data_IF_804547664055
#
_entry.id   IF_804547664055
#
_cell.length_a   1.000
_cell.length_b   1.000
_cell.length_c   1.000
_cell.angle_alpha   90.00
_cell.angle_beta   90.00
_cell.angle_gamma   90.00
#
_symmetry.space_group_name_H-M   'P 1'
#
loop_
_entity.id
_entity.type
_entity.pdbx_description
1 polymer ?
#
# COMPACT_ATOMS: atom_id res chain seq x y z
N UNK A 1 -36.68 2.18 -2.52
CA UNK A 1 -36.13 2.37 -0.76
C UNK A 1 -34.97 2.33 -1.09
N UNK A 2 -34.18 3.10 -1.91
CA UNK A 2 -32.87 3.17 -2.17
C UNK A 2 -32.34 4.21 -0.41
N UNK A 3 -30.97 3.25 -0.25
CA UNK A 3 -30.71 4.35 0.54
C UNK A 3 -29.87 5.45 0.54
N UNK A 4 -30.26 6.24 1.33
CA UNK A 4 -29.34 7.87 1.09
C UNK A 4 -29.13 8.46 2.79
N UNK A 5 -27.81 9.41 1.96
CA UNK A 5 -27.51 10.40 3.78
C UNK A 5 -28.21 11.25 3.47
N UNK A 6 -29.04 11.76 4.05
CA UNK A 6 -29.68 13.68 4.09
C UNK A 6 -28.55 14.65 4.50
N UNK A 7 -29.27 15.56 4.43
CA UNK A 7 -27.87 17.10 5.18
C UNK A 7 -27.75 17.07 6.47
N UNK A 8 -28.25 16.46 7.05
CA UNK A 8 -28.08 16.39 8.45
C UNK A 8 -27.53 14.83 8.80
N UNK A 9 -26.81 14.21 8.08
CA UNK A 9 -26.17 13.34 8.09
C UNK A 9 -26.71 11.95 8.12
N UNK A 10 -28.20 11.41 8.48
CA UNK A 10 -28.95 10.26 8.67
C UNK A 10 -28.72 9.63 7.56
N UNK A 11 -28.86 8.73 8.03
CA UNK A 11 -28.59 7.75 6.83
C UNK A 11 -30.06 6.68 6.95
N UNK A 12 -30.89 6.41 5.50
CA UNK A 12 -32.02 5.48 6.22
C UNK A 12 -32.42 5.59 4.58
N UNK A 13 -33.86 4.62 4.20
CA UNK A 13 -34.41 4.24 2.72
C UNK A 13 -35.11 5.71 2.22
N UNK A 14 -34.83 6.37 1.38
CA UNK A 14 -35.42 7.12 0.65
C UNK A 14 -36.88 7.50 1.11
N UNK A 15 -37.76 6.55 0.73
CA UNK A 15 -39.25 6.34 1.73
C UNK A 15 -39.51 5.25 2.95
N UNK A 16 -39.29 5.63 3.95
CA UNK A 16 -39.05 4.86 5.00
C UNK A 16 -40.59 4.39 5.42
N UNK A 17 -41.70 5.00 5.19
CA UNK A 17 -43.34 4.91 5.22
C UNK A 17 -43.37 3.50 4.95
N UNK A 18 -42.68 3.51 3.20
CA UNK A 18 -43.54 2.62 2.67
C UNK A 18 -42.43 1.26 2.81
N UNK A 19 -41.19 1.32 3.04
CA UNK A 19 -40.29 0.70 3.48
C UNK A 19 -40.46 -1.02 4.09
N UNK A 20 -40.19 -2.48 3.41
CA UNK A 20 -40.83 -3.55 4.22
C UNK A 20 -39.33 -3.56 5.12
N UNK A 21 -39.91 -4.13 6.23
CA UNK A 21 -39.04 -4.48 7.45
C UNK A 21 -37.87 -4.73 7.18
N UNK A 22 -37.83 -6.31 6.38
CA UNK A 22 -37.12 -6.47 5.79
C UNK A 22 -35.74 -6.25 4.75
N UNK A 23 -36.10 -5.03 4.77
CA UNK A 23 -35.19 -4.29 3.43
C UNK A 23 -33.44 -4.36 3.47
N UNK A 24 -33.74 -4.60 4.67
CA UNK A 24 -31.69 -4.62 5.18
C UNK A 24 -31.20 -6.18 4.68
N UNK A 25 -32.36 -6.90 3.76
CA UNK A 25 -31.74 -7.92 3.95
C UNK A 25 -31.47 -8.29 2.04
N UNK A 26 -32.05 -7.08 1.76
CA UNK A 26 -31.75 -6.27 0.31
C UNK A 26 -30.25 -5.33 -0.05
N UNK A 27 -30.39 -4.35 0.67
CA UNK A 27 -29.65 -3.26 0.74
C UNK A 27 -28.72 -3.40 1.80
N UNK A 28 -28.39 -4.53 2.88
CA UNK A 28 -27.41 -4.49 3.67
C UNK A 28 -27.83 -3.72 5.07
N UNK A 29 -26.64 -4.77 6.40
CA UNK A 29 -27.41 -3.89 7.39
C UNK A 29 -26.70 -2.59 7.59
N UNK A 30 -27.09 -2.10 8.36
CA UNK A 30 -26.77 -0.54 8.24
C UNK A 30 -25.54 -0.04 9.49
N UNK A 31 -24.72 0.67 9.34
CA UNK A 31 -23.31 0.60 9.61
C UNK A 31 -24.07 2.49 10.27
N UNK A 32 -22.38 2.55 11.28
CA UNK A 32 -22.98 3.83 11.98
C UNK A 32 -22.86 5.35 10.83
N UNK A 33 -23.58 6.15 11.16
CA UNK A 33 -23.86 7.77 10.45
C UNK A 33 -22.01 8.32 10.26
N UNK A 34 -21.29 8.10 11.43
CA UNK A 34 -20.14 8.52 11.21
C UNK A 34 -19.09 8.27 10.54
N UNK A 35 -19.37 6.25 9.77
CA UNK A 35 -18.95 5.59 8.60
C UNK A 35 -19.21 6.28 7.58
N UNK A 36 -20.29 6.28 7.44
CA UNK A 36 -20.79 6.66 5.96
C UNK A 36 -20.02 8.49 5.79
N UNK A 37 -19.75 8.97 6.72
CA UNK A 37 -19.35 10.58 6.96
C UNK A 37 -17.94 10.04 6.43
N UNK A 38 -17.36 9.71 6.75
CA UNK A 38 -15.97 9.32 6.58
C UNK A 38 -15.55 8.71 5.02
N UNK A 39 -16.51 7.48 4.93
CA UNK A 39 -16.68 6.99 3.08
C UNK A 39 -17.09 8.19 2.18
N UNK A 40 -17.86 8.98 2.97
CA UNK A 40 -18.25 10.62 1.98
C UNK A 40 -16.86 11.18 1.61
N UNK A 41 -16.17 11.02 2.31
CA UNK A 41 -14.95 12.10 2.61
C UNK A 41 -13.62 11.71 1.85
N UNK A 42 -13.78 9.84 1.50
CA UNK A 42 -12.47 9.52 1.04
C UNK A 42 -11.72 8.95 2.54
N UNK A 43 -11.83 8.76 3.27
CA UNK A 43 -11.07 8.50 4.60
C UNK A 43 -11.17 6.47 4.72
N UNK A 44 -11.78 6.38 4.11
CA UNK A 44 -12.05 5.21 4.07
C UNK A 44 -12.81 4.18 2.75
N UNK A 45 -11.76 3.10 1.84
CA UNK A 45 -13.07 2.62 0.90
C UNK A 45 -13.90 1.85 1.47
N UNK A 46 -14.75 1.51 0.33
CA UNK A 46 -15.78 0.39 0.74
C UNK A 46 -15.65 -0.74 1.00
N UNK A 47 -15.02 -1.69 0.75
CA UNK A 47 -14.59 -2.70 0.83
C UNK A 47 -14.78 -3.53 2.33
N UNK A 48 -14.05 -2.77 3.28
CA UNK A 48 -13.66 -3.69 4.34
C UNK A 48 -15.33 -3.13 5.12
N UNK A 49 -15.81 -1.91 5.09
CA UNK A 49 -17.26 -2.01 5.38
C UNK A 49 -18.23 -2.92 4.56
N UNK A 50 -18.36 -3.03 3.76
CA UNK A 50 -19.13 -3.94 2.72
C UNK A 50 -18.89 -5.10 2.97
N UNK A 51 -17.70 -5.90 3.54
CA UNK A 51 -17.38 -7.15 4.22
C UNK A 51 -18.07 -7.49 5.36
N UNK A 52 -18.24 -6.44 6.36
CA UNK A 52 -18.73 -6.40 7.46
C UNK A 52 -20.35 -6.35 7.16
N UNK A 53 -20.71 -5.57 6.29
CA UNK A 53 -22.53 -5.62 6.20
C UNK A 53 -23.00 -6.66 5.89
N UNK A 54 -22.31 -7.40 4.36
CA UNK A 54 -22.79 -8.41 3.43
C UNK A 54 -22.34 -9.80 4.48
N UNK A 55 -21.18 -9.96 5.22
CA UNK A 55 -20.75 -11.68 5.85
C UNK A 55 -20.21 -11.72 5.17
N UNK A 56 -19.38 -11.36 4.01
CA UNK A 56 -18.98 -12.22 2.84
C UNK A 56 -17.74 -11.06 2.13
N UNK A 57 -16.40 -11.73 2.42
CA UNK A 57 -15.18 -11.12 1.75
C UNK A 57 -15.15 -11.61 0.42
N UNK A 58 -15.59 -10.80 -0.44
CA UNK A 58 -15.23 -11.40 -2.14
C UNK A 58 -14.00 -11.15 -2.59
N UNK A 59 -13.25 -11.38 -3.20
CA UNK A 59 -11.62 -11.20 -3.79
C UNK A 59 -12.12 -12.07 -5.54
N UNK A 60 -12.49 -10.32 -6.03
CA UNK A 60 -12.69 -10.63 -7.49
C UNK A 60 -11.12 -11.17 -8.32
N UNK A 61 -11.39 -11.33 -9.34
CA UNK A 61 -10.45 -10.95 -10.61
C UNK A 61 -10.03 -10.21 -11.13
N UNK A 62 -9.44 -9.07 -10.89
CA UNK A 62 -9.64 -7.56 -12.03
C UNK A 62 -9.70 -8.17 -12.92
N UNK A 63 -10.16 -7.28 -13.87
CA UNK A 63 -9.82 -7.06 -15.10
C UNK A 63 -8.67 -6.66 -15.77
N UNK A 64 -8.05 -7.56 -16.95
CA UNK A 64 -6.90 -7.61 -17.84
C UNK A 64 -5.86 -8.35 -16.94
N UNK A 65 -5.83 -8.96 -15.70
CA UNK A 65 -5.06 -9.75 -14.39
C UNK A 65 -5.39 -11.25 -15.14
N UNK A 66 -4.09 -11.85 -14.92
CA UNK A 66 -3.81 -12.90 -15.47
C UNK A 66 -4.32 -13.90 -13.84
N UNK A 67 -5.11 -15.16 -14.25
CA UNK A 67 -5.63 -16.01 -13.20
C UNK A 67 -4.40 -17.01 -13.32
N UNK A 68 -3.32 -16.83 -12.65
CA UNK A 68 -1.92 -17.54 -12.12
C UNK A 68 -2.19 -18.20 -10.91
N UNK A 69 -1.06 -18.94 -11.05
CA UNK A 69 -0.85 -19.65 -9.34
C UNK A 69 -0.31 -19.01 -8.45
N UNK A 70 0.54 -18.04 -8.81
CA UNK A 70 1.36 -16.70 -8.10
C UNK A 70 0.30 -15.74 -7.26
N UNK A 71 -0.64 -15.46 -8.55
CA UNK A 71 -1.87 -14.56 -8.54
C UNK A 71 -2.73 -15.28 -7.39
N UNK A 72 -3.06 -16.14 -8.00
CA UNK A 72 -4.13 -16.83 -6.82
C UNK A 72 -3.46 -17.12 -5.21
N UNK A 73 -2.15 -17.73 -4.91
CA UNK A 73 -1.65 -17.69 -3.89
C UNK A 73 -1.82 -16.57 -3.18
N UNK A 74 -1.32 -15.63 -4.01
CA UNK A 74 -0.96 -14.03 -3.20
C UNK A 74 -2.12 -13.60 -2.30
N UNK A 75 -3.43 -13.52 -3.71
CA UNK A 75 -4.65 -12.95 -3.35
C UNK A 75 -5.18 -13.71 -2.21
N UNK A 76 -5.10 -15.22 -2.65
CA UNK A 76 -6.20 -15.97 -1.57
C UNK A 76 -5.06 -16.31 -0.28
N UNK A 77 -4.38 -16.50 0.24
CA UNK A 77 -3.26 -16.82 0.85
C UNK A 77 -2.65 -15.47 1.40
N UNK A 78 -1.70 -15.37 1.08
CA UNK A 78 -0.62 -14.32 1.39
C UNK A 78 -1.23 -12.84 2.11
N UNK A 79 -1.70 -12.48 1.03
CA UNK A 79 -3.18 -11.02 1.54
C UNK A 79 -3.85 -11.25 2.12
N UNK A 80 -4.40 -12.45 2.69
CA UNK A 80 -5.40 -12.79 3.57
C UNK A 80 -5.59 -12.43 4.92
N UNK A 81 -4.12 -12.70 5.51
CA UNK A 81 -3.93 -11.88 7.28
C UNK A 81 -3.95 -10.66 7.16
N UNK A 82 -3.68 -9.69 6.62
CA UNK A 82 -3.81 -8.48 6.12
C UNK A 82 -5.17 -7.76 6.61
N UNK A 83 -6.19 -8.67 5.57
CA UNK A 83 -7.51 -8.08 5.25
C UNK A 83 -8.26 -8.80 6.64
N UNK A 84 -8.33 -9.70 6.82
CA UNK A 84 -8.49 -10.21 8.79
C UNK A 84 -8.05 -8.92 9.58
N UNK A 85 -7.03 -8.21 10.00
CA UNK A 85 -6.68 -7.35 10.45
C UNK A 85 -7.03 -6.37 10.09
N UNK A 86 -7.68 -5.87 8.70
CA UNK A 86 -8.67 -4.62 8.46
C UNK A 86 -9.67 -4.94 9.29
N UNK A 87 -10.62 -6.09 8.77
CA UNK A 87 -11.86 -6.26 8.94
C UNK A 87 -12.23 -6.36 10.23
N UNK A 88 -11.05 -7.19 11.33
CA UNK A 88 -10.80 -7.11 12.71
C UNK A 88 -11.10 -5.68 13.41
N UNK A 89 -9.90 -4.81 13.29
CA UNK A 89 -9.75 -3.93 13.62
C UNK A 89 -10.80 -3.01 13.31
N UNK A 90 -11.73 -2.51 12.14
CA UNK A 90 -12.17 -1.93 12.06
C UNK A 90 -13.88 -2.45 12.79
N UNK A 91 -13.88 -3.93 13.25
CA UNK A 91 -15.21 -4.66 13.64
C UNK A 91 -14.79 -4.23 14.77
N UNK A 92 -13.83 -3.98 16.16
CA UNK A 92 -13.62 -3.98 17.02
C UNK A 92 -14.50 -2.03 17.39
N UNK A 93 -14.45 -1.11 16.70
CA UNK A 93 -14.69 0.77 16.75
C UNK A 93 -16.40 -0.14 16.16
N UNK A 94 -16.89 -1.03 16.10
CA UNK A 94 -18.31 -0.79 15.77
C UNK A 94 -19.07 -1.69 16.50
N UNK A 95 -20.48 -1.78 16.67
CA UNK A 95 -21.53 -2.42 17.80
C UNK A 95 -21.47 -3.89 18.05
N UNK A 96 -21.07 -4.55 18.88
CA UNK A 96 -21.21 -6.20 19.12
C UNK A 96 -21.36 -7.05 17.83
N UNK A 97 -22.66 -6.75 17.60
CA UNK A 97 -23.27 -7.53 16.57
C UNK A 97 -22.09 -7.89 14.91
N UNK A 98 -21.35 -6.56 14.83
CA UNK A 98 -20.19 -6.74 13.89
C UNK A 98 -19.06 -7.38 14.48
N UNK A 99 -18.64 -7.16 15.67
CA UNK A 99 -17.86 -7.72 16.18
C UNK A 99 -17.56 -9.37 16.59
N UNK A 100 -18.62 -10.22 16.25
CA UNK A 100 -19.24 -11.61 16.33
C UNK A 100 -19.94 -12.15 15.37
N UNK A 101 -19.55 -11.67 13.96
CA UNK A 101 -19.85 -11.61 12.97
C UNK A 101 -18.93 -13.01 12.15
N UNK A 102 -19.20 -14.26 11.74
CA UNK A 102 -18.70 -14.95 10.57
C UNK A 102 -18.35 -14.63 9.39
N UNK A 103 -17.73 -13.93 8.74
CA UNK A 103 -17.43 -13.79 7.19
C UNK A 103 -16.82 -14.86 6.53
N UNK A 104 -18.08 -15.15 5.07
CA UNK A 104 -17.47 -15.90 4.38
C UNK A 104 -16.66 -15.54 3.40
N UNK A 105 -15.43 -16.17 3.31
CA UNK A 105 -14.44 -15.70 2.42
C UNK A 105 -14.74 -16.85 0.75
N UNK A 106 -15.14 -15.59 -0.29
CA UNK A 106 -15.19 -15.83 -1.81
C UNK A 106 -13.97 -15.59 -2.50
N UNK A 107 -13.21 -16.66 -3.06
CA UNK A 107 -12.08 -16.49 -4.19
C UNK A 107 -12.56 -16.73 -5.10
N UNK A 108 -12.05 -15.98 -6.27
CA UNK A 108 -13.27 -16.33 -7.90
C UNK A 108 -12.66 -17.23 -8.29
N UNK A 109 -11.60 -18.05 -7.60
CA UNK A 109 -11.08 -19.52 -8.55
C UNK A 109 -11.43 -20.24 -7.74
N UNK A 110 -12.66 -20.50 -6.14
CA UNK A 110 -12.89 -21.30 -5.53
C UNK A 110 -14.43 -21.14 -5.27
N UNK A 111 -14.80 -21.45 -6.10
CA UNK A 111 -16.63 -21.48 -6.28
C UNK A 111 -17.24 -22.27 -4.83
N UNK A 112 -16.83 -23.41 -4.27
CA UNK A 112 -17.56 -23.89 -2.78
C UNK A 112 -16.60 -23.65 -1.62
N UNK A 113 -15.95 -22.70 -1.67
CA UNK A 113 -15.02 -22.55 -0.43
C UNK A 113 -16.13 -22.31 0.44
N UNK A 114 -15.31 -23.32 1.79
CA UNK A 114 -15.63 -23.26 3.14
C UNK A 114 -14.83 -22.29 3.91
N UNK A 115 -14.06 -21.59 3.61
CA UNK A 115 -13.22 -20.42 4.14
C UNK A 115 -13.69 -20.05 4.87
N UNK A 116 -13.67 -19.21 6.35
CA UNK A 116 -14.46 -18.13 6.79
C UNK A 116 -13.32 -17.65 7.74
N UNK A 117 -13.80 -16.39 7.73
CA UNK A 117 -13.14 -15.46 9.01
C UNK A 117 -14.42 -15.30 10.23
N UNK A 118 -13.69 -15.68 11.50
CA UNK A 118 -14.70 -15.96 12.63
C UNK A 118 -13.96 -14.90 13.59
N UNK A 119 -14.72 -13.27 13.50
CA UNK A 119 -14.64 -12.14 14.06
C UNK A 119 -14.02 -12.05 15.45
N UNK A 120 -15.23 -13.38 16.19
CA UNK A 120 -15.63 -13.37 17.44
C UNK A 120 -13.64 -14.00 17.98
N UNK A 121 -13.16 -14.91 17.10
CA UNK A 121 -12.09 -15.79 17.39
C UNK A 121 -10.67 -14.78 17.11
N UNK A 122 -10.95 -14.29 16.35
CA UNK A 122 -9.73 -13.24 16.07
C UNK A 122 -8.97 -12.42 16.96
N UNK A 123 -7.66 -12.78 17.34
CA UNK A 123 -7.15 -11.54 18.35
C UNK A 123 -7.42 -10.20 17.93
N UNK A 124 -7.59 -9.25 19.66
CA UNK A 124 -7.94 -7.99 19.46
C UNK A 124 -6.65 -7.31 18.77
N UNK A 125 -6.91 -6.61 17.51
CA UNK A 125 -5.75 -6.17 17.08
C UNK A 125 -5.90 -4.61 17.69
N UNK A 126 -6.93 -4.05 18.43
CA UNK A 126 -7.38 -3.51 18.76
C UNK A 126 -6.21 -2.74 20.22
N UNK A 127 -6.14 -4.30 20.91
CA UNK A 127 -5.28 -3.95 21.95
C UNK A 127 -3.77 -4.00 21.77
N UNK A 128 -3.63 -4.46 20.68
CA UNK A 128 -2.10 -4.18 20.37
C UNK A 128 -1.41 -2.97 19.67
N UNK A 129 -2.79 -1.93 19.53
CA UNK A 129 -1.91 -0.94 18.92
C UNK A 129 -2.29 0.08 20.39
N UNK A 130 -2.97 0.10 21.22
CA UNK A 130 -3.43 0.62 22.04
C UNK A 130 -2.25 1.41 22.73
N UNK A 131 -1.15 0.93 22.82
CA UNK A 131 -0.32 1.78 23.61
C UNK A 131 0.09 3.23 22.67
N UNK A 132 0.39 3.13 22.12
CA UNK A 132 0.38 4.27 20.44
C UNK A 132 -0.50 6.29 20.79
N UNK A 133 0.81 6.65 21.42
CA UNK A 133 0.16 8.20 21.36
C UNK A 133 1.55 8.71 21.69
N UNK A 134 1.50 9.81 20.22
CA UNK A 134 2.80 10.95 20.00
C UNK A 134 2.03 12.18 20.33
N UNK A 135 3.09 13.35 20.46
CA UNK A 135 2.92 14.42 20.22
C UNK A 135 3.93 15.22 20.41
N UNK A 136 3.58 15.95 19.30
CA UNK A 136 4.74 16.54 18.10
C UNK A 136 5.28 17.87 19.23
N UNK A 137 4.96 18.12 20.13
CA UNK A 137 5.54 19.65 21.02
C UNK A 137 6.51 18.91 22.18
N UNK A 138 6.77 17.31 22.26
CA UNK A 138 7.48 16.55 22.77
C UNK A 138 8.44 15.54 21.89
N UNK A 139 8.72 15.80 21.04
CA UNK A 139 9.12 15.53 19.77
C UNK A 139 10.94 16.02 20.19
N UNK A 140 12.16 14.92 20.01
CA UNK A 140 13.75 15.27 20.27
C UNK A 140 13.78 16.52 19.19
N UNK A 141 14.78 17.21 19.56
CA UNK A 141 15.14 18.15 19.01
C UNK A 141 15.83 17.87 17.52
N UNK A 142 16.58 16.75 17.48
CA UNK A 142 16.73 16.01 16.40
C UNK A 142 15.65 15.79 15.14
N UNK A 143 14.87 15.24 15.82
CA UNK A 143 13.64 14.69 14.78
C UNK A 143 12.73 16.00 14.54
N UNK A 144 12.98 17.32 15.52
CA UNK A 144 11.79 18.44 15.35
C UNK A 144 12.69 19.37 14.22
N UNK A 145 14.17 19.17 13.88
CA UNK A 145 14.23 19.82 12.31
C UNK A 145 14.72 19.70 11.38
N UNK A 146 14.34 18.04 11.05
CA UNK A 146 14.21 17.25 10.19
C UNK A 146 13.26 17.67 8.65
N UNK A 147 13.46 17.85 7.54
CA UNK A 147 13.01 18.80 6.54
C UNK A 147 12.22 17.27 5.91
N UNK A 148 12.19 16.12 6.22
CA UNK A 148 11.18 15.13 6.17
C UNK A 148 9.81 15.33 6.40
N UNK A 149 8.74 15.25 5.31
CA UNK A 149 7.72 15.16 5.99
C UNK A 149 6.99 14.21 6.92
N UNK A 150 6.69 14.57 7.87
CA UNK A 150 5.99 14.27 9.27
C UNK A 150 5.21 13.08 8.72
N UNK A 151 4.19 12.97 8.33
CA UNK A 151 3.55 12.23 7.46
C UNK A 151 4.07 11.23 6.65
N UNK A 152 5.35 10.96 6.54
CA UNK A 152 6.09 10.35 5.41
C UNK A 152 6.21 8.68 6.36
N UNK A 153 6.01 7.59 5.06
CA UNK A 153 6.58 6.59 5.91
C UNK A 153 8.34 6.47 6.56
N UNK A 154 8.80 6.94 5.45
CA UNK A 154 10.12 7.32 5.60
C UNK A 154 10.39 7.99 7.32
N UNK A 155 9.77 9.12 7.70
CA UNK A 155 9.78 9.81 9.17
C UNK A 155 9.48 8.73 10.05
N UNK A 156 8.63 8.10 9.47
CA UNK A 156 7.96 7.29 10.46
C UNK A 156 8.70 6.36 11.16
N UNK A 157 9.37 5.66 10.23
CA UNK A 157 10.37 4.51 10.26
C UNK A 157 12.25 5.20 10.93
N UNK A 158 12.08 6.19 10.70
CA UNK A 158 13.57 6.88 10.62
C UNK A 158 13.19 7.58 12.40
N UNK A 159 12.00 8.10 12.52
CA UNK A 159 11.66 8.85 14.14
C UNK A 159 12.38 7.26 15.00
N UNK A 160 11.56 6.18 14.85
CA UNK A 160 12.15 5.12 15.70
C UNK A 160 13.30 4.59 16.35
N UNK A 161 14.48 5.10 14.91
CA UNK A 161 16.21 5.15 15.73
C UNK A 161 16.42 5.57 16.70
N UNK A 162 15.84 6.66 16.89
CA UNK A 162 16.04 7.39 18.40
C UNK A 162 15.17 6.93 19.39
N UNK A 163 16.36 6.57 20.19
CA UNK A 163 15.22 5.79 21.80
C UNK A 163 14.55 7.06 22.38
N UNK A 164 15.05 8.50 22.50
CA UNK A 164 14.55 9.36 23.30
C UNK A 164 12.81 9.91 22.70
N UNK A 165 12.48 9.26 21.37
CA UNK A 165 11.52 9.05 20.60
C UNK A 165 10.60 8.19 20.98
N UNK A 166 10.99 6.86 20.61
CA UNK A 166 10.69 5.65 21.55
C UNK A 166 9.81 6.22 23.07
N UNK A 167 11.00 6.34 23.79
CA UNK A 167 10.71 6.36 24.98
C UNK A 167 9.24 7.41 25.40
N UNK A 168 8.71 8.16 24.40
CA UNK A 168 7.96 9.41 24.32
C UNK A 168 6.36 8.81 23.71
N UNK A 169 6.46 7.62 22.89
CA UNK A 169 5.30 7.11 22.16
C UNK A 169 4.44 6.64 23.13
N UNK A 170 4.93 5.96 23.85
CA UNK A 170 3.62 5.97 25.16
C UNK A 170 2.84 6.65 25.27
N UNK A 171 1.28 5.97 25.65
CA UNK A 171 0.13 6.65 26.48
C UNK A 171 0.80 6.74 27.87
N UNK A 172 0.17 8.07 27.95
CA UNK A 172 0.00 8.64 29.40
C UNK A 172 -1.69 8.53 30.24
N UNK A 173 -1.88 8.56 30.78
CA UNK A 173 -3.32 8.57 31.45
C UNK A 173 -3.80 9.70 31.09
N UNK A 174 -3.69 10.82 30.72
CA UNK A 174 -4.03 12.15 31.02
C UNK A 174 -3.63 12.88 28.69
N UNK A 175 -3.65 11.50 28.15
CA UNK A 175 -3.62 11.75 26.67
C UNK A 175 -4.57 12.55 25.78
N UNK A 176 -4.00 13.84 25.59
CA UNK A 176 -4.79 14.54 24.40
C UNK A 176 -5.33 14.05 23.35
N UNK A 177 -6.30 14.40 22.35
CA UNK A 177 -6.33 13.87 21.34
C UNK A 177 -5.32 14.59 20.38
N UNK A 178 -5.21 13.81 19.44
CA UNK A 178 -4.38 14.39 18.04
C UNK A 178 -5.40 15.74 17.21
N UNK A 179 -4.31 16.63 17.16
CA UNK A 179 -5.09 17.95 16.54
C UNK A 179 -4.55 18.29 15.30
N UNK A 180 -3.47 17.98 14.99
CA UNK A 180 -3.06 18.32 13.53
C UNK A 180 -2.50 17.78 12.64
N UNK A 181 -2.98 17.62 11.41
CA UNK A 181 -2.33 16.61 10.14
C UNK A 181 -1.40 15.57 10.45
N UNK A 182 0.16 16.17 10.55
CA UNK A 182 1.22 16.02 10.75
C UNK A 182 1.14 14.72 11.71
N UNK A 183 0.29 14.88 13.16
CA UNK A 183 0.43 14.09 14.11
C UNK A 183 -0.36 12.93 13.62
N UNK A 184 -1.52 13.30 13.64
CA UNK A 184 -2.61 12.02 12.92
C UNK A 184 -1.94 11.35 11.88
N UNK A 185 -1.58 11.82 10.68
CA UNK A 185 -0.38 11.02 9.56
C UNK A 185 0.46 10.08 10.65
N UNK A 186 1.75 10.85 11.17
CA UNK A 186 2.39 10.11 11.90
C UNK A 186 2.13 8.96 12.74
N UNK A 187 1.24 8.80 13.59
CA UNK A 187 0.30 7.37 14.60
C UNK A 187 0.00 7.04 13.42
N UNK A 188 -0.68 7.65 12.72
CA UNK A 188 -1.79 6.06 11.95
C UNK A 188 -0.50 5.35 10.96
N UNK A 189 0.78 6.32 10.64
CA UNK A 189 1.62 5.27 10.21
C UNK A 189 2.84 4.40 10.59
N UNK A 190 2.92 4.51 12.23
CA UNK A 190 3.66 3.92 13.38
C UNK A 190 2.67 2.57 13.57
N UNK A 191 1.00 2.89 14.25
CA UNK A 191 0.30 1.99 14.29
C UNK A 191 0.21 1.12 12.45
N UNK A 192 0.29 1.52 11.70
CA UNK A 192 0.55 0.70 10.61
C UNK A 192 1.73 0.07 10.31
N UNK A 193 2.77 0.40 10.93
CA UNK A 193 4.08 -0.65 10.60
C UNK A 193 4.57 -1.62 11.75
N UNK A 194 3.40 -1.08 12.70
CA UNK A 194 3.70 -2.21 14.04
C UNK A 194 2.54 -3.32 13.34
N UNK A 195 1.32 -3.13 12.60
CA UNK A 195 0.54 -3.74 12.40
C UNK A 195 0.79 -5.03 11.15
N UNK A 196 2.34 -4.20 10.65
CA UNK A 196 3.04 -4.62 9.81
C UNK A 196 3.75 -6.02 9.95
N UNK A 197 4.35 -5.66 11.37
CA UNK A 197 5.34 -6.13 12.15
C UNK A 197 6.79 -5.59 11.69
N UNK A 198 7.13 -4.40 11.22
CA UNK A 198 8.11 -3.42 11.38
C UNK A 198 8.51 -2.94 12.80
N UNK A 199 7.33 -3.10 13.50
CA UNK A 199 7.37 -1.84 14.71
C UNK A 199 7.08 -3.46 15.88
N UNK A 200 7.78 -3.55 16.97
CA UNK A 200 7.38 -4.72 18.11
C UNK A 200 6.24 -3.83 19.05
N UNK A 201 5.61 -4.47 19.77
CA UNK A 201 4.24 -3.79 21.20
C UNK A 201 5.92 -3.29 22.20
N UNK A 202 6.71 -3.05 21.87
CA UNK A 202 7.88 -1.93 22.34
C UNK A 202 8.29 -0.92 21.83
N UNK A 203 7.80 -0.52 20.71
CA UNK A 203 7.52 0.82 19.90
C UNK A 203 9.19 0.73 19.51
N UNK A 204 9.82 -0.40 19.01
CA UNK A 204 10.88 -0.47 18.73
C UNK A 204 10.75 -1.40 17.45
N UNK A 205 11.65 -1.01 16.17
CA UNK A 205 12.24 -1.63 15.06
C UNK A 205 12.46 -3.25 15.26
N UNK A 206 11.61 -4.20 14.07
CA UNK A 206 12.07 -5.30 14.47
C UNK A 206 12.98 -5.47 13.14
N UNK A 207 13.56 -6.84 12.64
CA UNK A 207 14.81 -7.44 11.80
C UNK A 207 13.95 -6.51 10.55
N UNK A 208 12.98 -6.84 10.46
CA UNK A 208 11.95 -5.93 8.87
C UNK A 208 12.13 -4.78 9.10
N UNK A 209 11.59 -3.82 9.84
CA UNK A 209 11.81 -2.66 10.51
C UNK A 209 13.17 -2.28 10.21
N UNK A 210 14.46 -2.47 10.58
CA UNK A 210 15.72 -2.13 10.36
C UNK A 210 16.22 -2.38 9.23
N UNK A 211 15.82 -3.36 8.10
CA UNK A 211 15.76 -3.55 6.87
C UNK A 211 15.33 -2.59 5.88
N UNK A 212 13.97 -2.45 6.01
CA UNK A 212 13.47 -1.38 5.72
C UNK A 212 14.21 0.35 5.95
N UNK A 213 14.50 0.69 6.86
CA UNK A 213 15.12 1.99 7.66
C UNK A 213 16.95 1.74 6.94
N UNK A 214 17.48 0.57 6.78
CA UNK A 214 19.18 0.83 6.08
C UNK A 214 18.51 1.04 4.58
N UNK A 215 17.01 0.46 3.96
CA UNK A 215 17.06 0.93 2.27
C UNK A 215 16.65 2.30 2.22
N UNK A 216 15.99 2.64 3.07
CA UNK A 216 16.03 4.38 3.25
C UNK A 216 17.17 5.11 3.17
N UNK A 217 18.64 4.65 4.22
CA UNK A 217 19.47 5.23 4.24
C UNK A 217 20.34 4.94 2.34
N UNK A 218 19.98 3.89 2.09
CA UNK A 218 20.95 3.70 1.00
C UNK A 218 20.05 4.09 -0.53
N UNK A 219 18.99 4.63 -0.27
CA UNK A 219 18.15 5.92 -1.15
C UNK A 219 18.84 6.99 -0.84
N UNK A 220 19.25 7.51 0.41
CA UNK A 220 19.35 8.88 0.92
C UNK A 220 20.96 9.24 0.37
N UNK A 221 21.67 7.71 0.46
CA UNK A 221 23.17 8.14 -0.42
C UNK A 221 23.58 8.00 -1.53
N UNK A 222 21.92 7.84 -2.17
CA UNK A 222 21.53 7.84 -3.80
C UNK A 222 21.94 9.08 -4.59
N UNK A 223 22.82 9.21 -5.48
CA UNK A 223 23.12 10.57 -6.49
C UNK A 223 21.19 11.44 -6.97
N UNK A 224 20.59 10.31 -7.14
CA UNK A 224 19.35 10.56 -8.09
C UNK A 224 18.30 10.67 -7.10
N UNK A 225 17.58 11.70 -7.47
CA UNK A 225 16.61 12.74 -6.58
C UNK A 225 15.15 11.99 -6.26
N UNK A 226 15.23 11.45 -4.68
CA UNK A 226 14.21 10.44 -4.70
C UNK A 226 12.87 11.10 -4.58
N UNK A 227 12.34 10.92 -4.48
CA UNK A 227 10.46 11.90 -4.10
C UNK A 227 10.05 10.33 -3.56
N UNK A 228 8.81 10.87 -2.65
CA UNK A 228 7.78 10.70 -1.44
C UNK A 228 7.43 9.43 -1.89
N UNK A 229 7.38 8.81 -3.00
CA UNK A 229 6.59 7.85 -3.75
C UNK A 229 7.92 6.78 -4.10
N UNK A 230 8.71 6.91 -4.30
CA UNK A 230 10.22 5.90 -3.96
C UNK A 230 10.06 4.89 -3.14
N UNK A 231 10.29 5.98 -1.68
CA UNK A 231 10.09 5.21 -0.29
C UNK A 231 9.16 4.22 -0.18
N UNK A 232 8.08 5.18 -0.63
CA UNK A 232 6.69 3.57 -0.39
C UNK A 232 6.69 2.60 -1.88
N UNK A 233 7.60 2.65 -2.72
CA UNK A 233 7.78 1.37 -3.75
C UNK A 233 8.76 0.68 -3.13
N UNK A 234 9.83 0.73 -2.33
CA UNK A 234 11.19 0.18 -1.27
C UNK A 234 10.12 -0.31 -0.59
N UNK A 235 9.13 0.33 0.42
CA UNK A 235 8.53 -0.34 1.44
C UNK A 235 7.45 -1.91 0.53
N UNK A 236 6.82 -1.53 -0.34
CA UNK A 236 6.29 -2.60 -1.58
C UNK A 236 7.37 -3.28 -1.78
N UNK A 237 8.52 -3.09 -2.18
CA UNK A 237 9.53 -3.99 -3.01
C UNK A 237 9.38 -5.35 -1.92
N UNK A 238 9.95 -4.68 -0.11
CA UNK A 238 10.04 -5.69 1.02
C UNK A 238 8.55 -6.14 1.67
N UNK A 239 7.87 -5.62 1.01
CA UNK A 239 6.86 -6.31 1.73
C UNK A 239 6.54 -8.01 0.34
N UNK A 240 6.75 -7.53 -0.76
CA UNK A 240 6.67 -8.60 -1.69
C UNK A 240 7.70 -9.54 -1.26
N UNK A 241 8.84 -9.41 -0.98
CA UNK A 241 9.92 -10.34 -0.77
C UNK A 241 9.60 -10.96 0.43
N UNK A 242 8.77 -10.50 1.35
CA UNK A 242 8.45 -11.28 2.95
C UNK A 242 7.42 -12.25 2.11
N UNK A 243 6.30 -11.63 1.25
CA UNK A 243 5.25 -12.43 0.13
C UNK A 243 5.87 -13.64 -0.55
N UNK A 244 7.10 -13.74 -0.58
CA UNK A 244 8.04 -14.65 -1.54
C UNK A 244 7.27 -14.35 -3.40
N UNK A 245 7.33 -13.61 -3.24
CA UNK A 245 6.51 -12.97 -5.06
C UNK A 245 8.02 -12.21 -5.76
N UNK A 246 8.97 -11.25 -5.10
CA UNK A 246 9.20 -10.56 -5.80
C UNK A 246 10.76 -11.86 -5.27
N UNK A 247 11.48 -12.20 -6.39
CA UNK A 247 12.40 -13.12 -6.61
C UNK A 247 12.97 -13.62 -8.22
N UNK A 248 13.87 -15.08 -7.96
CA UNK A 248 14.01 -14.60 -9.38
C UNK A 248 13.50 -15.99 -10.20
N UNK A 249 12.63 -16.92 -9.57
CA UNK A 249 11.42 -17.49 -9.98
C UNK A 249 10.62 -16.37 -11.40
N UNK A 250 10.73 -17.36 -12.48
CA UNK A 250 9.98 -16.80 -13.62
C UNK A 250 8.48 -17.35 -13.18
N UNK A 251 7.75 -16.54 -12.60
CA UNK A 251 6.12 -16.51 -12.56
C UNK A 251 5.47 -16.79 -13.96
N UNK A 252 6.00 -16.33 -15.15
CA UNK A 252 4.92 -16.04 -16.40
C UNK A 252 5.88 -16.67 -17.41
N UNK A 253 6.52 -17.70 -17.32
CA UNK A 253 7.35 -18.17 -18.57
C UNK A 253 7.03 -18.34 -20.18
N UNK A 254 5.69 -18.43 -20.29
CA UNK A 254 4.73 -18.23 -21.43
C UNK A 254 4.29 -17.02 -21.99
N UNK A 255 4.46 -16.09 -21.72
CA UNK A 255 4.05 -14.62 -21.50
C UNK A 255 5.22 -13.85 -22.42
N UNK A 256 4.87 -13.10 -23.82
CA UNK A 256 5.73 -12.55 -24.11
C UNK A 256 6.05 -11.35 -23.91
N UNK A 257 7.77 -10.94 -24.33
CA UNK A 257 7.73 -9.43 -23.57
C UNK A 257 8.95 -9.24 -23.23
N UNK A 258 9.42 -10.48 -22.41
CA UNK A 258 10.55 -11.06 -21.52
C UNK A 258 12.07 -10.85 -21.98
N UNK A 259 13.10 -10.99 -20.94
CA UNK A 259 14.14 -10.87 -22.27
C UNK A 259 14.60 -11.47 -23.06
N UNK A 260 14.88 -11.18 -24.00
CA UNK A 260 15.13 -11.81 -25.47
C UNK A 260 17.19 -12.02 -25.61
N UNK A 261 18.29 -11.16 -25.25
CA UNK A 261 19.31 -11.59 -25.51
C UNK A 261 20.02 -11.91 -24.08
N UNK A 262 21.54 -12.08 -24.84
CA UNK A 262 22.38 -13.08 -23.55
C UNK A 262 22.04 -14.50 -23.72
N UNK A 263 22.80 -14.43 -22.31
CA UNK A 263 22.62 -15.84 -21.81
C UNK A 263 21.68 -16.59 -21.18
N UNK A 264 21.26 -17.52 -20.82
CA UNK A 264 19.75 -17.94 -20.18
C UNK A 264 19.95 -17.00 -18.09
N UNK A 265 21.04 -17.01 -17.98
CA UNK A 265 21.53 -16.46 -17.08
C UNK A 265 21.48 -14.98 -17.09
N UNK A 266 22.00 -14.27 -18.10
CA UNK A 266 21.16 -12.70 -18.24
C UNK A 266 20.08 -12.43 -18.48
N UNK A 267 19.34 -12.90 -18.98
CA UNK A 267 17.89 -12.92 -19.13
C UNK A 267 17.17 -13.31 -17.86
N UNK A 268 17.94 -14.28 -16.71
CA UNK A 268 17.20 -14.09 -15.74
C UNK A 268 17.80 -13.04 -14.79
N UNK A 269 18.55 -12.68 -14.45
CA UNK A 269 18.92 -11.36 -14.41
C UNK A 269 18.35 -10.07 -14.70
N UNK A 270 18.14 -10.01 -15.99
CA UNK A 270 17.41 -8.59 -16.44
C UNK A 270 15.79 -8.67 -16.12
N UNK A 271 15.12 -9.55 -15.72
CA UNK A 271 13.81 -9.91 -15.82
C UNK A 271 13.64 -9.67 -14.14
N UNK A 272 15.01 -10.05 -13.58
CA UNK A 272 15.10 -9.95 -12.19
C UNK A 272 14.81 -8.41 -11.56
N UNK A 273 16.02 -7.70 -12.15
CA UNK A 273 16.05 -6.45 -12.42
C UNK A 273 14.96 -5.47 -12.51
N UNK A 274 14.26 -5.65 -14.16
CA UNK A 274 13.59 -5.30 -14.62
C UNK A 274 11.84 -5.71 -13.87
N UNK A 275 11.69 -6.07 -12.90
CA UNK A 275 10.48 -6.48 -12.11
C UNK A 275 10.74 -5.58 -10.40
N UNK A 276 11.53 -5.63 -10.24
CA UNK A 276 12.06 -4.51 -9.01
C UNK A 276 11.85 -2.76 -9.76
N UNK A 277 12.37 -2.66 -10.91
CA UNK A 277 12.25 -1.46 -11.89
C UNK A 277 10.35 -1.23 -11.60
N UNK A 278 9.71 -2.12 -12.24
CA UNK A 278 8.43 -2.56 -12.24
C UNK A 278 7.43 -1.79 -11.21
N UNK A 279 8.37 -1.74 -9.58
CA UNK A 279 8.07 -1.74 -8.04
C UNK A 279 7.63 0.21 -8.23
N UNK A 280 8.88 0.54 -9.15
CA UNK A 280 8.73 2.20 -9.62
C UNK A 280 7.70 2.45 -10.31
N UNK A 281 7.69 3.78 -10.88
CA UNK A 281 6.95 4.81 -11.74
C UNK A 281 8.17 5.54 -12.86
N UNK A 282 7.45 5.49 -14.17
CA UNK A 282 8.39 5.85 -14.96
C UNK A 282 7.92 7.48 -15.53
N UNK A 283 8.63 8.12 -15.11
CA UNK A 283 8.18 9.46 -15.30
C UNK A 283 8.13 10.31 -16.53
N UNK A 284 7.06 10.42 -17.17
CA UNK A 284 6.97 10.15 -18.82
C UNK A 284 5.71 11.76 -18.83
N UNK A 285 5.08 12.27 -19.91
CA UNK A 285 4.45 13.24 -20.50
C UNK A 285 2.55 12.75 -20.04
N UNK A 286 1.81 13.35 -19.75
CA UNK A 286 0.61 12.78 -19.51
C UNK A 286 -0.16 13.20 -21.04
N UNK A 287 0.41 11.93 -21.65
CA UNK A 287 -0.16 11.64 -23.40
C UNK A 287 -0.33 9.91 -23.62
N UNK A 288 -0.03 9.17 -22.73
CA UNK A 288 -0.59 8.15 -22.66
C UNK A 288 0.72 6.76 -23.07
N UNK A 289 0.12 5.67 -22.73
CA UNK A 289 1.71 4.93 -22.94
C UNK A 289 2.15 4.99 -24.37
N UNK A 290 3.23 5.17 -24.84
CA UNK A 290 4.07 4.53 -26.32
C UNK A 290 4.84 3.70 -26.05
N UNK A 291 4.84 2.95 -24.79
CA UNK A 291 6.33 2.13 -25.76
C UNK A 291 6.30 0.76 -25.83
N UNK A 292 7.12 -0.12 -26.14
CA UNK A 292 7.11 -1.62 -26.28
C UNK A 292 6.11 -2.25 -25.07
N UNK A 293 5.86 -3.28 -25.41
CA UNK A 293 4.45 -4.18 -24.70
C UNK A 293 5.46 -5.47 -24.39
N UNK A 294 5.29 -5.35 -23.00
CA UNK A 294 5.56 -6.74 -21.97
C UNK A 294 4.36 -6.89 -21.35
N UNK A 295 4.26 -8.25 -22.18
CA UNK A 295 2.60 -9.45 -20.82
C UNK A 295 3.36 -9.37 -19.94
N UNK A 296 4.78 -10.66 -19.88
CA UNK A 296 5.56 -10.52 -18.46
C UNK A 296 5.25 -9.43 -17.54
N UNK A 297 5.65 -8.34 -17.78
CA UNK A 297 6.26 -7.28 -16.67
C UNK A 297 4.35 -6.78 -16.14
N UNK A 298 3.74 -6.85 -17.26
CA UNK A 298 2.06 -6.23 -17.18
C UNK A 298 1.41 -6.80 -16.44
N UNK A 299 1.67 -8.63 -16.41
CA UNK A 299 1.18 -10.00 -15.25
C UNK A 299 1.69 -9.40 -13.95
N UNK A 300 3.16 -8.91 -13.86
CA UNK A 300 4.30 -9.02 -12.71
C UNK A 300 3.67 -7.70 -12.08
N UNK A 301 3.05 -6.83 -12.74
CA UNK A 301 2.29 -5.54 -11.96
C UNK A 301 1.33 -5.94 -11.41
N UNK A 302 -0.13 -6.91 -11.91
CA UNK A 302 -0.99 -7.18 -11.28
C UNK A 302 -0.64 -7.69 -9.69
N UNK A 303 0.32 -8.37 -9.79
CA UNK A 303 1.09 -8.62 -8.07
C UNK A 303 1.33 -7.60 -7.44
N UNK A 304 1.81 -6.31 -7.79
CA UNK A 304 1.98 -5.54 -7.27
C UNK A 304 1.29 -4.45 -6.78
N UNK A 305 -0.07 -4.43 -7.59
CA UNK A 305 -0.98 -3.62 -7.81
C UNK A 305 -1.98 -4.12 -6.70
N UNK A 306 -2.17 -5.70 -6.27
CA UNK A 306 -2.99 -6.09 -5.27
C UNK A 306 -1.86 -6.15 -3.78
N UNK A 307 -1.03 -6.06 -3.68
CA UNK A 307 -0.63 -6.02 -2.75
C UNK A 307 -0.10 -4.23 -2.38
N UNK A 308 -0.41 -3.01 -2.92
CA UNK A 308 -0.38 -1.60 -2.98
C UNK A 308 -2.29 -1.66 -2.30
N UNK A 309 -2.75 -2.14 -2.94
CA UNK A 309 -4.33 -1.61 -2.85
C UNK A 309 -4.80 -2.53 -1.64
N UNK A 310 -3.90 -3.61 -0.50
CA UNK A 310 -4.81 -4.25 0.05
C UNK A 310 -3.79 -3.44 1.50
N UNK A 311 -2.69 -2.82 1.38
CA UNK A 311 -2.02 -1.95 2.30
C UNK A 311 -2.51 -1.16 2.49
N UNK A 312 -3.01 0.11 1.32
CA UNK A 312 -4.10 1.16 1.13
C UNK A 312 -5.11 0.86 2.04
N UNK A 313 -5.92 0.17 1.90
CA UNK A 313 -6.82 -1.20 2.96
C UNK A 313 -6.76 -0.88 4.21
N UNK A 314 -5.58 -1.18 4.77
CA UNK A 314 -5.22 -1.56 6.02
C UNK A 314 -4.44 -0.03 6.32
N UNK A 315 -3.98 0.69 5.95
CA UNK A 315 -3.93 2.07 6.17
C UNK A 315 -4.86 3.22 6.51
N UNK A 316 -5.67 2.99 5.45
CA UNK A 316 -7.19 3.72 5.62
C UNK A 316 -8.08 3.27 7.06
N UNK A 317 -8.17 2.12 6.93
CA UNK A 317 -8.97 1.34 8.69
C UNK A 317 -7.95 1.76 9.83
N UNK A 318 -6.64 1.82 9.71
CA UNK A 318 -6.22 2.37 10.59
C UNK A 318 -6.71 3.52 11.21
N UNK A 319 -6.19 4.78 10.38
CA UNK A 319 -6.62 6.02 10.29
C UNK A 319 -8.55 6.06 10.89
N UNK A 320 -9.43 4.90 10.05
CA UNK A 320 -10.49 5.20 10.61
C UNK A 320 -10.71 5.04 11.95
N UNK A 321 -10.35 4.04 12.46
CA UNK A 321 -10.23 3.23 13.69
C UNK A 321 -9.90 4.55 14.83
N UNK A 322 -8.84 5.00 14.68
CA UNK A 322 -8.50 6.53 15.63
C UNK A 322 -9.29 7.44 15.63
N UNK A 323 -10.05 7.85 14.89
CA UNK A 323 -11.38 8.60 14.69
C UNK A 323 -12.54 8.03 15.28
N UNK A 324 -12.85 6.62 15.00
CA UNK A 324 -14.12 5.95 15.90
C UNK A 324 -14.13 6.14 17.12
N UNK A 325 -12.50 5.89 17.68
CA UNK A 325 -11.98 5.74 19.02
C UNK A 325 -11.92 7.06 19.72
N UNK A 326 -12.28 8.41 19.21
CA UNK A 326 -11.92 9.77 19.63
C UNK A 326 -10.80 10.07 20.42
N UNK A 327 -9.70 9.57 19.38
CA UNK A 327 -8.14 9.78 19.13
C UNK A 327 -7.59 10.92 18.54
N UNK A 328 -8.74 11.40 17.64
CA UNK A 328 -8.38 12.84 16.82
C UNK A 328 -9.53 13.70 17.18
N UNK A 329 -9.18 14.84 17.06
CA UNK A 329 -9.43 15.87 17.66
C UNK A 329 -10.79 16.43 16.50
N UNK A 330 -11.94 16.00 16.39
CA UNK A 330 -13.04 16.35 15.54
C UNK A 330 -13.31 17.74 14.66
N UNK A 331 -12.43 18.88 15.20
CA UNK A 331 -12.60 20.23 14.90
C UNK A 331 -11.27 20.30 13.32
N UNK A 332 -10.57 18.70 12.93
CA UNK A 332 -9.86 18.85 11.73
C UNK A 332 -10.67 19.18 10.41
N UNK A 333 -11.94 19.03 10.39
CA UNK A 333 -12.80 19.48 9.64
C UNK A 333 -13.20 18.39 8.39
N UNK A 334 -13.66 19.05 7.31
CA UNK A 334 -14.01 18.34 6.10
C UNK A 334 -13.03 18.57 4.91
N UNK A 335 -12.45 19.29 5.08
CA UNK A 335 -10.70 19.44 4.14
C UNK A 335 -9.34 18.78 4.83
N UNK A 336 -9.87 18.94 6.21
CA UNK A 336 -8.27 18.12 6.68
C UNK A 336 -8.64 16.82 6.81
N UNK A 337 -9.77 16.11 6.95
CA UNK A 337 -10.15 14.62 6.54
C UNK A 337 -9.46 14.34 5.36
N UNK A 338 -10.33 15.18 4.21
CA UNK A 338 -10.14 14.81 2.83
C UNK A 338 -8.30 15.00 2.34
N UNK A 339 -7.52 16.30 3.28
CA UNK A 339 -6.16 16.08 3.26
C UNK A 339 -5.55 15.37 3.63
N UNK A 340 -5.76 14.76 4.72
CA UNK A 340 -5.06 13.61 5.27
C UNK A 340 -5.47 12.03 4.64
N UNK A 341 -6.26 11.42 4.41
CA UNK A 341 -6.50 10.76 3.60
C UNK A 341 -5.69 10.75 1.83
N UNK A 342 -5.51 12.06 1.26
CA UNK A 342 -4.96 12.08 -0.06
C UNK A 342 -2.91 11.91 0.54
N UNK A 343 -3.04 12.65 1.80
CA UNK A 343 -1.43 11.84 1.99
C UNK A 343 -1.43 10.95 2.59
N UNK A 344 -2.05 9.94 3.02
CA UNK A 344 -1.81 8.46 3.37
C UNK A 344 -1.42 7.79 1.71
N UNK A 345 -0.07 6.91 1.99
CA UNK A 345 0.85 5.82 1.55
C UNK A 345 -0.13 4.75 0.35
N UNK A 346 -0.11 4.87 -1.09
CA UNK A 346 -0.35 3.90 -1.92
C UNK A 346 -1.30 4.41 -2.35
N UNK A 347 -1.60 5.45 -2.56
CA UNK A 347 -3.05 6.24 -3.30
C UNK A 347 -3.02 6.23 -4.92
N UNK A 348 -1.45 6.16 -5.20
CA UNK A 348 -1.66 5.77 -6.74
C UNK A 348 -1.49 4.72 -7.05
N UNK A 349 -1.54 3.89 -8.29
CA UNK A 349 -1.00 2.51 -8.60
C UNK A 349 -0.12 3.45 -9.39
N UNK A 350 0.93 1.67 -9.27
CA UNK A 350 2.28 1.53 -10.12
C UNK A 350 1.47 1.35 -11.69
N UNK A 351 2.62 1.49 -12.61
CA UNK A 351 2.75 1.07 -14.34
C UNK A 351 3.92 -0.13 -14.05
N UNK A 352 3.79 -0.33 -15.25
CA UNK A 352 5.08 -1.50 -15.85
C UNK A 352 6.16 -0.57 -16.65
N UNK A 353 5.53 0.51 -16.89
CA UNK A 353 6.54 1.38 -18.01
C UNK A 353 7.59 1.62 -17.28
N UNK A 354 8.29 1.73 -16.45
CA UNK A 354 10.20 1.92 -15.98
C UNK A 354 10.73 0.58 -15.85
N UNK A 355 10.06 -0.42 -15.77
CA UNK A 355 10.37 -1.92 -15.92
C UNK A 355 10.54 -2.14 -17.27
N UNK A 356 9.65 -1.97 -18.48
CA UNK A 356 9.96 -2.86 -19.00
C UNK A 356 10.93 -1.47 -19.74
N UNK A 357 11.40 0.14 -19.39
CA UNK A 357 12.40 0.95 -19.80
C UNK A 357 14.01 0.28 -19.74
N UNK A 358 13.63 -0.56 -18.11
CA UNK A 358 14.75 -1.51 -17.79
C UNK A 358 15.13 -2.22 -18.81
N UNK A 359 13.79 -3.39 -18.78
CA UNK A 359 14.23 -4.72 -19.31
C UNK A 359 14.86 -4.20 -21.21
N UNK A 360 14.31 -3.45 -21.43
CA UNK A 360 14.80 -2.89 -23.31
C UNK A 360 16.00 -2.27 -22.70
N UNK A 361 16.30 -1.23 -22.13
CA UNK A 361 17.81 -0.54 -21.93
C UNK A 361 18.81 -1.94 -21.86
N UNK A 362 18.69 -2.75 -20.75
CA UNK A 362 19.64 -3.80 -20.77
C UNK A 362 19.43 -5.13 -21.56
N UNK A 363 18.70 -5.33 -22.29
CA UNK A 363 18.49 -6.65 -23.72
C UNK A 363 19.03 -5.62 -24.80
N UNK A 364 19.26 -4.08 -24.89
CA UNK A 364 19.71 -3.67 -26.58
C UNK A 364 21.34 -3.97 -25.51
N UNK A 365 21.91 -3.08 -24.28
CA UNK A 365 23.21 -3.18 -24.02
C UNK A 365 23.85 -4.50 -24.04
N UNK A 366 23.00 -6.07 -24.11
CA UNK A 366 23.49 -7.40 -24.32
C UNK A 366 23.70 -7.39 -25.45
N UNK A 367 23.35 -7.01 -26.65
CA UNK A 367 23.32 -6.71 -28.15
C UNK A 367 25.11 -5.93 -28.69
N UNK A 368 25.27 -4.84 -28.08
CA UNK A 368 26.28 -3.98 -28.13
C UNK A 368 27.74 -5.06 -28.22
N UNK A 369 28.47 -4.77 -28.91
CA UNK A 369 29.96 -5.42 -28.14
C UNK A 369 30.75 -4.45 -27.48
N UNK A 370 31.25 -5.51 -26.53
CA UNK A 370 31.68 -4.46 -25.61
C UNK A 370 30.62 -3.85 -24.37
N UNK A 371 29.49 -4.88 -23.87
CA UNK A 371 28.69 -4.43 -23.44
C UNK A 371 29.16 -4.02 -21.87
N UNK A 372 30.02 -4.41 -21.63
CA UNK A 372 30.50 -3.98 -19.97
C UNK A 372 30.91 -2.49 -20.30
N UNK A 373 31.66 -1.94 -21.20
CA UNK A 373 32.65 -0.90 -21.44
C UNK A 373 31.41 0.41 -20.89
N UNK A 374 31.81 1.54 -20.40
CA UNK A 374 31.36 2.83 -20.04
C UNK A 374 31.11 3.19 -20.93
N UNK A 375 31.43 3.24 -22.37
CA UNK A 375 31.59 3.80 -23.48
C UNK A 375 30.01 3.00 -24.34
N UNK A 376 29.56 2.35 -24.14
CA UNK A 376 28.27 1.45 -24.71
C UNK A 376 27.37 1.32 -23.80
N UNK A 377 27.02 1.50 -22.20
CA UNK A 377 26.55 1.83 -21.32
C UNK A 377 25.81 3.26 -21.83
N UNK A 378 27.01 4.75 -22.48
CA UNK A 378 26.30 5.60 -22.06
C UNK A 378 25.43 5.74 -23.75
N UNK A 379 26.33 5.16 -24.79
CA UNK A 379 26.09 5.09 -26.11
C UNK A 379 24.67 4.47 -25.75
N UNK A 380 24.13 3.37 -25.55
CA UNK A 380 22.62 2.21 -25.13
C UNK A 380 21.79 3.51 -24.22
N UNK A 381 22.39 4.12 -23.40
CA UNK A 381 21.62 5.12 -22.74
C UNK A 381 20.77 6.23 -23.15
N UNK A 382 21.47 6.49 -24.12
CA UNK A 382 21.62 8.18 -25.17
C UNK A 382 20.32 7.80 -25.79
N UNK A 383 20.14 6.49 -26.33
CA UNK A 383 19.08 5.51 -27.14
C UNK A 383 17.24 5.53 -26.63
N UNK A 384 17.49 5.86 -25.20
CA UNK A 384 16.23 5.65 -24.48
C UNK A 384 14.70 7.10 -25.42
N UNK A 385 15.42 7.80 -26.06
CA UNK A 385 14.37 8.21 -26.48
C UNK A 385 13.84 8.00 -27.59
N UNK A 386 14.30 7.03 -28.57
CA UNK A 386 13.96 6.10 -29.36
C UNK A 386 12.83 5.28 -29.45
N UNK A 387 12.69 4.69 -27.81
CA UNK A 387 11.76 3.83 -27.72
C UNK A 387 11.02 4.78 -26.43
N UNK A 388 11.17 4.96 -25.99
CA UNK A 388 10.40 6.13 -25.03
C UNK A 388 10.54 7.39 -25.04
N UNK A 389 9.58 8.12 -26.43
CA UNK A 389 9.52 9.19 -26.97
C UNK A 389 9.01 10.40 -25.86
N UNK A 390 8.51 9.92 -25.11
CA UNK A 390 7.65 10.58 -24.42
C UNK A 390 7.77 10.49 -22.88
N UNK A 391 8.85 9.96 -22.63
CA UNK A 391 9.85 10.11 -21.12
C UNK A 391 9.96 11.25 -21.19
N UNK A 392 10.07 12.43 -19.65
CA UNK A 392 11.09 13.20 -19.40
C UNK A 392 12.19 13.35 -19.61
N UNK A 393 12.90 12.39 -19.15
CA UNK A 393 14.30 12.05 -18.99
C UNK A 393 14.23 10.42 -18.80
N UNK A 394 15.04 9.66 -20.25
CA UNK A 394 15.02 8.17 -19.96
C UNK A 394 16.01 7.97 -18.71
N UNK A 395 16.83 8.70 -19.32
CA UNK A 395 18.22 8.47 -17.88
C UNK A 395 17.97 8.35 -16.50
N UNK A 396 17.30 9.71 -16.43
CA UNK A 396 16.63 9.74 -14.65
C UNK A 396 15.96 8.61 -14.76
N UNK A 397 14.86 8.21 -15.33
CA UNK A 397 13.96 7.14 -15.15
C UNK A 397 15.28 5.83 -14.76
N UNK A 398 16.44 5.59 -15.27
CA UNK A 398 16.87 4.70 -15.43
C UNK A 398 17.90 4.77 -13.92
N UNK A 399 18.32 5.90 -13.57
CA UNK A 399 19.07 6.20 -12.47
C UNK A 399 17.97 5.90 -11.23
N UNK A 400 16.50 6.28 -11.56
CA UNK A 400 15.54 5.77 -10.29
C UNK A 400 15.58 4.72 -10.08
N UNK A 401 15.65 3.96 -11.12
CA UNK A 401 15.18 2.37 -11.50
C UNK A 401 16.57 1.42 -10.50
N UNK A 402 17.87 2.02 -10.85
CA UNK A 402 19.18 1.32 -10.57
C UNK A 402 19.19 1.84 -8.86
N UNK A 403 18.49 2.93 -8.73
CA UNK A 403 18.46 3.07 -6.91
C UNK A 403 18.00 2.77 -6.24
N UNK A 404 16.62 2.34 -7.28
CA UNK A 404 15.62 1.31 -6.64
C UNK A 404 15.88 -0.08 -5.79
N UNK A 405 17.15 -0.12 -6.97
CA UNK A 405 17.89 -1.86 -7.34
C UNK A 405 18.69 -2.24 -5.99
N UNK A 406 19.50 -0.68 -5.98
CA UNK A 406 20.77 -0.98 -4.95
C UNK A 406 20.46 -0.63 -3.32
N UNK A 407 19.13 0.08 -3.60
CA UNK A 407 18.27 0.31 -1.75
C UNK A 407 17.33 -1.37 -1.52
#
# INVERSE_FOLDING_TARGET
HHVIADNEGRVGPLDPETAPSDVHELLGQRLPEELYYYISRGVLGPNIPNYLTTGQLTVPLPFGVEDSEVYRRLAGDSLMPIREQAVGLLSNCLHRFYQTKVINVRLWHEENSTRTINLKTLPSVRDSIRSWRISHKQLPTELANVQTPRGSLKFAAESLTNPAFVSKTFSSRESVALSSEDEILHQTLLVFLQLRGYVNSRHELTDWGKCFVEAIKALDSANASVDSQTYESVFTAVEMLRMGVLGPSNWFPHHSGGPMRGSDEDKSFNLLISRVACIGKLKHKPIGYSGPLSRQLLSFRSLISAVRRTLRELVEVVLTSMLLSGEVDRKIGNEGLTSISYKLPFVDDNDCGLGIAVRTYLDDLLYQPESSSPKTRDEVRAKGKEWFQHSESFEDNLDAAFTLWDA
#
